data_IF_883325529258
#
_entry.id   IF_883325529258
#
_cell.length_a   1.000
_cell.length_b   1.000
_cell.length_c   1.000
_cell.angle_alpha   90.00
_cell.angle_beta   90.00
_cell.angle_gamma   90.00
#
_symmetry.space_group_name_H-M   'P 1'
#
loop_
_entity.id
_entity.type
_entity.pdbx_description
1 polymer ?
#
# COMPACT_ATOMS: atom_id res chain seq x y z
N UNK A 1 -15.02 30.68 -6.00
CA UNK A 1 -15.20 29.45 -6.34
C UNK A 1 -14.28 28.53 -5.16
N UNK A 2 -14.79 28.01 -4.47
CA UNK A 2 -14.78 26.74 -3.68
C UNK A 2 -14.08 25.76 -4.21
N UNK A 3 -13.21 24.61 -4.54
CA UNK A 3 -13.08 23.73 -4.90
C UNK A 3 -13.26 22.67 -3.78
N UNK A 4 -14.11 21.72 -3.77
CA UNK A 4 -14.53 20.63 -2.88
C UNK A 4 -13.53 19.81 -3.17
N UNK A 5 -12.59 19.46 -2.10
CA UNK A 5 -12.11 18.22 -1.86
C UNK A 5 -12.13 17.30 -1.62
N UNK A 6 -13.12 16.21 -2.60
CA UNK A 6 -13.62 15.34 -2.14
C UNK A 6 -12.73 14.35 -1.77
N UNK A 7 -12.26 14.67 -0.58
CA UNK A 7 -12.14 13.34 0.01
C UNK A 7 -12.63 11.95 -0.25
N UNK A 8 -11.98 11.07 -1.29
CA UNK A 8 -12.33 9.93 -1.53
C UNK A 8 -12.15 9.11 -0.53
N UNK A 9 -13.59 9.35 0.28
CA UNK A 9 -12.87 8.49 1.33
C UNK A 9 -14.14 7.12 1.42
N UNK A 10 -14.84 6.45 -0.14
CA UNK A 10 -15.45 5.12 -0.15
C UNK A 10 -15.05 4.47 -1.37
N UNK A 11 -13.54 4.37 -1.57
CA UNK A 11 -13.35 3.72 -2.58
C UNK A 11 -13.07 2.73 -1.61
N UNK A 12 -14.51 1.41 -1.59
CA UNK A 12 -14.19 -0.09 -1.10
C UNK A 12 -12.78 -0.69 -2.55
N UNK A 13 -11.77 -0.75 -1.86
CA UNK A 13 -11.02 -1.14 -2.35
C UNK A 13 -10.97 -2.68 -2.96
N UNK A 14 -11.98 -3.06 -3.75
CA UNK A 14 -11.91 -4.64 -4.07
C UNK A 14 -10.74 -5.02 -4.66
N UNK A 15 -10.49 -6.11 -4.57
CA UNK A 15 -9.68 -6.87 -5.26
C UNK A 15 -9.48 -6.37 -6.94
N UNK A 16 -10.62 -6.16 -7.84
CA UNK A 16 -10.61 -5.68 -8.71
C UNK A 16 -9.60 -4.41 -9.03
N UNK A 17 -10.11 -3.38 -7.98
CA UNK A 17 -9.54 -1.99 -8.35
C UNK A 17 -7.85 -1.95 -8.26
N UNK A 18 -7.36 -3.10 -7.57
CA UNK A 18 -5.50 -3.03 -7.32
C UNK A 18 -4.88 -3.00 -8.44
N UNK A 19 -5.59 -3.32 -9.96
CA UNK A 19 -4.79 -3.56 -11.16
C UNK A 19 -4.96 -2.45 -12.15
N UNK A 20 -5.60 -1.60 -11.66
CA UNK A 20 -4.93 0.34 -12.20
C UNK A 20 -4.72 1.23 -11.11
N UNK A 21 -3.62 0.88 -10.26
CA UNK A 21 -3.28 1.51 -9.29
C UNK A 21 -2.03 1.96 -9.95
N UNK A 22 -1.34 3.25 -9.82
CA UNK A 22 -0.51 3.65 -9.82
C UNK A 22 0.52 3.94 -8.61
N UNK A 23 2.07 3.59 -8.68
CA UNK A 23 2.99 3.20 -7.69
C UNK A 23 2.45 4.21 -6.37
N UNK A 24 2.00 5.38 -6.87
CA UNK A 24 1.90 6.48 -5.60
C UNK A 24 0.08 5.64 -4.65
N UNK A 25 -0.53 5.55 -5.20
CA UNK A 25 -1.88 5.26 -4.53
C UNK A 25 -1.18 3.83 -4.23
N UNK A 26 -0.55 2.88 -4.70
CA UNK A 26 0.23 1.63 -3.97
C UNK A 26 0.47 1.98 -2.50
N UNK A 27 1.32 3.16 -2.66
CA UNK A 27 2.08 4.03 -1.33
C UNK A 27 1.13 4.34 -0.44
N UNK A 28 0.65 4.55 -0.42
CA UNK A 28 -0.91 5.12 0.22
C UNK A 28 -1.66 4.12 0.98
N UNK A 29 -1.50 3.05 0.49
CA UNK A 29 -2.53 2.22 0.79
C UNK A 29 -1.95 1.29 1.45
N UNK A 30 -0.73 1.07 1.26
CA UNK A 30 0.09 0.61 2.15
C UNK A 30 0.59 1.36 3.58
N UNK A 31 0.25 2.53 3.33
CA UNK A 31 0.46 3.48 4.95
C UNK A 31 -1.16 3.27 5.66
N UNK A 32 -1.87 3.40 4.88
CA UNK A 32 -3.72 3.64 5.64
C UNK A 32 -3.65 2.38 6.11
N UNK A 33 -3.51 1.00 4.97
CA UNK A 33 -2.72 -0.48 6.08
C UNK A 33 -2.44 -0.77 7.02
N UNK A 34 -1.02 0.01 7.08
CA UNK A 34 -0.03 -0.38 8.08
C UNK A 34 -0.55 -0.29 9.54
N UNK A 35 -1.49 0.60 10.03
CA UNK A 35 -2.26 0.77 11.29
C UNK A 35 -2.86 -0.18 11.64
N UNK A 36 -3.53 -1.18 10.41
CA UNK A 36 -4.49 -2.39 10.71
C UNK A 36 -3.43 -3.52 11.30
N UNK A 37 -1.79 -3.35 10.40
CA UNK A 37 -0.94 -4.17 10.30
C UNK A 37 -0.20 -4.75 11.29
N UNK A 38 -0.38 -5.31 12.74
CA UNK A 38 0.13 -5.57 13.80
C UNK A 38 1.03 -6.70 13.94
N UNK A 39 2.13 -6.06 12.53
CA UNK A 39 3.66 -7.14 12.74
C UNK A 39 5.22 -6.03 12.58
N UNK A 40 5.95 -6.34 12.96
CA UNK A 40 7.06 -5.22 12.59
C UNK A 40 7.76 -4.82 11.62
N UNK A 41 7.85 -3.76 10.97
CA UNK A 41 8.21 -3.96 9.89
C UNK A 41 9.44 -4.69 9.15
N UNK A 42 10.19 -5.80 9.59
CA UNK A 42 11.05 -6.47 9.70
C UNK A 42 10.41 -7.97 8.76
N UNK A 43 9.13 -7.84 9.75
CA UNK A 43 8.51 -9.62 9.58
C UNK A 43 7.53 -8.68 8.41
N UNK A 44 6.72 -7.73 8.15
CA UNK A 44 6.18 -7.40 7.69
C UNK A 44 6.81 -7.01 6.36
N UNK A 45 8.19 -6.43 5.53
CA UNK A 45 8.91 -6.20 4.53
C UNK A 45 9.11 -7.75 4.13
N UNK A 46 9.44 -9.40 5.11
CA UNK A 46 9.74 -10.20 4.63
C UNK A 46 8.33 -10.97 4.57
N UNK A 47 7.18 -10.96 4.64
CA UNK A 47 6.06 -10.84 3.91
C UNK A 47 6.07 -10.73 2.96
N UNK A 48 6.42 -9.05 2.35
CA UNK A 48 5.98 -8.97 1.26
C UNK A 48 7.10 -8.86 0.40
N UNK A 49 8.37 -9.32 0.55
CA UNK A 49 9.15 -10.14 -0.25
C UNK A 49 10.29 -8.71 -0.73
N UNK A 50 10.38 -7.90 -0.03
CA UNK A 50 11.36 -6.15 -0.03
C UNK A 50 12.11 -6.74 1.11
N UNK A 51 13.65 -5.60 1.43
CA UNK A 51 13.79 -5.32 1.92
C UNK A 51 13.66 -4.24 2.99
N UNK A 52 13.52 -4.13 4.62
CA UNK A 52 13.36 -3.85 5.59
C UNK A 52 13.26 -2.24 5.29
N UNK A 53 14.34 -1.64 4.50
CA UNK A 53 14.84 -0.31 4.84
C UNK A 53 14.22 0.54 3.31
N UNK A 54 13.56 -0.35 2.17
CA UNK A 54 12.34 -0.20 1.47
C UNK A 54 11.43 0.53 1.76
N UNK A 55 10.73 -0.93 2.72
CA UNK A 55 9.37 -0.53 3.40
C UNK A 55 9.45 0.22 3.95
N UNK A 56 10.58 1.01 5.25
CA UNK A 56 10.82 2.27 6.11
C UNK A 56 10.30 3.31 4.81
N UNK A 57 11.51 3.34 3.66
CA UNK A 57 11.48 4.39 2.56
C UNK A 57 10.24 4.61 1.92
N UNK A 58 9.40 3.24 1.86
CA UNK A 58 8.18 3.94 1.19
C UNK A 58 7.05 4.29 2.08
N UNK A 59 6.72 3.80 3.70
CA UNK A 59 6.39 4.60 4.74
C UNK A 59 6.44 6.08 4.85
N UNK A 60 7.80 5.99 4.69
CA UNK A 60 8.24 7.96 5.12
C UNK A 60 7.61 8.25 3.63
N UNK A 61 7.11 7.67 2.31
CA UNK A 61 7.10 8.46 1.46
C UNK A 61 8.35 9.02 0.73
N UNK A 62 9.33 8.86 0.45
CA UNK A 62 10.84 9.09 0.34
C UNK A 62 11.21 8.38 -0.99
N UNK A 63 10.20 7.48 -1.38
CA UNK A 63 10.65 6.29 -2.45
C UNK A 63 9.30 5.67 -2.96
N UNK A 64 9.04 5.76 -4.31
CA UNK A 64 7.81 4.90 -4.30
C UNK A 64 8.19 3.48 -4.93
N UNK A 65 6.91 2.08 -5.06
CA UNK A 65 7.41 1.47 -5.63
C UNK A 65 7.43 1.31 -7.04
N UNK A 66 8.84 0.03 -7.56
CA UNK A 66 8.93 -0.14 -9.03
C UNK A 66 7.57 -1.16 -9.51
N UNK A 67 7.64 -1.40 -10.86
CA UNK A 67 6.51 -2.39 -10.86
C UNK A 67 6.20 -3.66 -10.28
N UNK A 68 7.48 -4.20 -10.09
CA UNK A 68 7.56 -5.83 -9.22
C UNK A 68 6.78 -5.63 -8.06
N UNK A 69 7.47 -4.70 -7.27
CA UNK A 69 7.50 -4.13 -5.92
C UNK A 69 5.88 -3.85 -5.75
N UNK A 70 5.22 -3.06 -6.65
CA UNK A 70 3.67 -2.41 -6.55
C UNK A 70 3.32 -4.03 -6.65
N UNK A 71 3.21 -5.21 -7.53
CA UNK A 71 2.65 -5.99 -7.51
C UNK A 71 2.69 -7.39 -6.32
N UNK A 72 3.93 -7.15 -5.96
CA UNK A 72 3.84 -7.52 -4.27
C UNK A 72 3.23 -6.97 -3.06
N UNK A 73 3.13 -6.10 -3.02
CA UNK A 73 2.56 -5.00 -1.87
C UNK A 73 0.87 -5.18 -2.05
N UNK A 74 0.68 -5.26 -3.52
CA UNK A 74 -1.09 -5.40 -3.86
C UNK A 74 -1.64 -6.86 -3.42
N UNK A 75 -0.45 -8.09 -3.89
CA UNK A 75 -0.84 -9.48 -3.20
C UNK A 75 -0.71 -9.64 -2.30
N UNK A 76 0.15 -8.95 -1.23
CA UNK A 76 -0.05 -9.07 0.15
C UNK A 76 -1.14 -8.27 0.70
N UNK A 77 -1.57 -6.97 0.26
CA UNK A 77 -2.86 -6.62 0.97
C UNK A 77 -3.64 -7.07 0.03
N UNK A 78 -4.18 -7.65 -0.92
CA UNK A 78 -5.41 -8.72 -1.17
C UNK A 78 -4.93 -9.83 0.09
N UNK A 79 -4.27 -10.44 0.50
CA UNK A 79 -4.27 -11.41 1.82
C UNK A 79 -4.83 -10.92 2.83
N UNK A 80 -4.11 -9.79 2.67
CA UNK A 80 -4.40 -9.30 4.69
C UNK A 80 -6.27 -8.73 4.46
N UNK A 81 -6.72 -8.30 3.37
CA UNK A 81 -8.11 -7.80 3.00
C UNK A 81 -8.92 -9.18 3.27
N UNK A 82 -8.47 -10.39 2.82
CA UNK A 82 -9.46 -11.86 2.83
C UNK A 82 -9.14 -12.22 4.22
N UNK A 83 -8.43 -12.20 5.05
CA UNK A 83 -8.77 -12.32 6.61
C UNK A 83 -9.28 -11.66 7.55
#
# INVERSE_FOLDING_TARGET
MKRHRQWHNDIKYTPRSYDNLLPYDISELLIAHRCKIKMSDDVLADKIGIYTWQLKALLERRILPNESECKLIINFLREVERC
#
